data_IF_811496596945
#
_entry.id   IF_811496596945
#
_cell.length_a   1.000
_cell.length_b   1.000
_cell.length_c   1.000
_cell.angle_alpha   90.00
_cell.angle_beta   90.00
_cell.angle_gamma   90.00
#
_symmetry.space_group_name_H-M   'P 1'
#
loop_
_entity.id
_entity.type
_entity.pdbx_description
1 polymer ?
#
# COMPACT_ATOMS: atom_id res chain seq x y z
N UNK A 1 47.62 -26.01 2.82
CA UNK A 1 46.42 -24.41 4.57
C UNK A 1 45.57 -23.94 4.06
N UNK A 2 45.27 -23.93 2.58
CA UNK A 2 43.36 -23.40 1.88
C UNK A 2 42.68 -23.64 2.82
N UNK A 3 42.56 -25.56 2.54
CA UNK A 3 41.64 -26.18 3.18
C UNK A 3 41.67 -25.96 5.23
N UNK A 4 42.03 -25.90 5.41
CA UNK A 4 42.61 -26.58 6.81
C UNK A 4 41.70 -25.29 7.46
N UNK A 5 42.21 -23.66 6.91
CA UNK A 5 41.34 -22.07 7.30
C UNK A 5 40.19 -22.33 6.72
N UNK A 6 39.32 -23.06 5.57
CA UNK A 6 37.86 -23.00 5.05
C UNK A 6 37.27 -23.80 6.64
N UNK A 7 37.63 -24.91 6.83
CA UNK A 7 37.10 -26.03 7.66
C UNK A 7 37.19 -25.16 8.72
N UNK A 8 38.00 -24.60 9.62
CA UNK A 8 38.00 -23.25 11.07
C UNK A 8 37.36 -22.53 10.44
N UNK A 9 36.69 -21.57 9.53
CA UNK A 9 36.04 -21.17 9.37
C UNK A 9 34.35 -21.39 9.71
N UNK A 10 34.37 -22.24 9.09
CA UNK A 10 32.81 -23.10 8.82
C UNK A 10 32.16 -23.52 10.70
N UNK A 11 33.76 -23.83 11.14
CA UNK A 11 33.12 -24.67 12.44
C UNK A 11 33.27 -23.62 13.29
N UNK A 12 33.75 -22.04 13.73
CA UNK A 12 33.53 -20.98 13.78
C UNK A 12 32.68 -20.11 13.87
N UNK A 13 31.85 -20.37 12.13
CA UNK A 13 30.33 -19.76 11.98
C UNK A 13 29.47 -20.72 12.78
N UNK A 14 29.61 -21.84 12.76
CA UNK A 14 28.73 -22.87 13.49
C UNK A 14 28.99 -22.59 15.04
N UNK A 15 29.48 -22.32 15.74
CA UNK A 15 29.77 -22.56 17.02
C UNK A 15 29.18 -20.48 16.89
N UNK A 16 29.54 -19.17 16.35
CA UNK A 16 29.08 -18.54 16.40
C UNK A 16 27.16 -18.52 16.68
N UNK A 17 27.39 -19.28 15.99
CA UNK A 17 25.41 -19.64 15.43
C UNK A 17 24.60 -20.21 16.66
N UNK A 18 25.48 -21.11 17.04
CA UNK A 18 24.95 -21.73 18.36
C UNK A 18 25.17 -20.76 19.42
N UNK A 19 25.78 -19.76 19.73
CA UNK A 19 26.11 -18.91 20.91
C UNK A 19 25.20 -17.65 20.66
N UNK A 20 23.98 -17.95 19.67
CA UNK A 20 22.58 -16.98 19.63
C UNK A 20 21.40 -17.69 20.05
N UNK A 21 20.88 -17.12 21.23
CA UNK A 21 19.51 -17.95 21.67
C UNK A 21 18.79 -17.92 20.71
N UNK A 22 18.68 -16.36 19.63
CA UNK A 22 17.19 -16.01 19.06
C UNK A 22 17.29 -16.70 17.74
N UNK A 23 17.71 -18.32 17.12
CA UNK A 23 17.97 -18.48 15.84
C UNK A 23 17.85 -20.08 15.86
N UNK A 24 16.31 -20.00 16.04
CA UNK A 24 15.92 -21.69 16.00
C UNK A 24 15.92 -22.26 14.90
N UNK A 25 16.57 -23.71 15.60
CA UNK A 25 16.87 -24.68 14.34
C UNK A 25 15.76 -24.96 12.66
N UNK A 26 14.76 -24.43 13.27
CA UNK A 26 13.03 -24.33 12.13
C UNK A 26 13.77 -22.96 11.64
N UNK A 27 13.68 -22.10 12.04
CA UNK A 27 14.25 -20.93 11.25
C UNK A 27 15.45 -20.90 9.95
N UNK A 28 16.61 -21.90 10.23
CA UNK A 28 17.86 -22.12 9.73
C UNK A 28 16.93 -23.38 8.54
N UNK A 29 16.27 -24.85 9.04
CA UNK A 29 15.80 -25.02 8.08
C UNK A 29 14.23 -24.37 6.79
N UNK A 30 13.63 -23.78 7.66
CA UNK A 30 13.00 -22.74 6.85
C UNK A 30 14.03 -21.92 5.52
N UNK A 31 15.11 -21.11 5.82
CA UNK A 31 16.17 -20.72 4.82
C UNK A 31 16.52 -21.79 3.98
N UNK A 32 16.92 -22.82 4.34
CA UNK A 32 17.55 -24.19 3.46
C UNK A 32 16.41 -24.85 2.79
N UNK A 33 15.43 -25.22 3.11
CA UNK A 33 14.20 -25.62 2.46
C UNK A 33 13.79 -24.90 1.33
N UNK A 34 13.67 -24.27 1.72
CA UNK A 34 12.81 -22.66 0.17
C UNK A 34 11.75 -22.70 1.11
N UNK A 35 11.04 -21.31 1.02
CA UNK A 35 9.96 -21.04 1.82
C UNK A 35 8.71 -21.66 1.30
N UNK A 36 8.06 -22.11 1.10
CA UNK A 36 6.89 -22.80 0.67
C UNK A 36 5.88 -22.02 2.02
N UNK A 37 5.51 -20.86 1.90
CA UNK A 37 4.22 -20.39 2.58
C UNK A 37 3.78 -19.59 1.73
N UNK A 38 2.78 -20.29 1.28
CA UNK A 38 1.40 -19.97 1.02
C UNK A 38 0.63 -19.14 2.38
N UNK A 39 1.02 -18.42 2.76
CA UNK A 39 0.70 -17.62 3.68
C UNK A 39 0.32 -16.32 2.64
N UNK A 40 -0.78 -15.86 2.27
CA UNK A 40 -0.98 -14.39 1.11
C UNK A 40 -0.40 -13.58 1.55
N UNK A 41 0.50 -13.05 0.88
CA UNK A 41 1.60 -11.82 0.72
C UNK A 41 1.03 -10.60 1.56
N UNK A 42 1.77 -9.96 2.17
CA UNK A 42 1.61 -8.57 2.39
C UNK A 42 1.09 -7.85 1.53
N UNK A 43 1.00 -7.72 0.40
CA UNK A 43 0.44 -7.05 -0.76
C UNK A 43 0.01 -8.18 -1.66
N UNK A 44 -1.19 -9.04 -0.43
CA UNK A 44 -2.26 -10.27 -1.52
C UNK A 44 -3.27 -9.33 -1.76
N UNK A 45 -4.12 -9.75 -2.81
CA UNK A 45 -5.28 -9.36 -3.04
C UNK A 45 -6.23 -9.36 -2.14
N UNK A 46 -6.46 -10.89 -1.11
CA UNK A 46 -7.40 -11.23 -0.43
C UNK A 46 -7.31 -10.00 0.71
N UNK A 47 -5.94 -10.05 1.43
CA UNK A 47 -5.56 -9.04 2.25
C UNK A 47 -6.20 -7.32 1.89
N UNK A 48 -5.92 -6.67 0.40
CA UNK A 48 -6.30 -5.81 0.53
C UNK A 48 -7.91 -5.45 0.26
N UNK A 49 -9.09 -6.53 -0.26
CA UNK A 49 -10.28 -6.84 -0.51
C UNK A 49 -10.84 -6.36 0.88
N UNK A 50 -9.84 -7.33 1.97
CA UNK A 50 -10.01 -7.06 3.40
C UNK A 50 -9.94 -6.23 4.14
N UNK A 51 -9.45 -5.09 3.75
CA UNK A 51 -8.68 -4.07 4.04
C UNK A 51 -9.82 -3.31 4.28
N UNK A 52 -10.07 -3.49 2.66
CA UNK A 52 -11.50 -2.28 2.08
C UNK A 52 -12.69 -2.69 2.94
N UNK A 53 -13.08 -4.39 3.13
CA UNK A 53 -14.39 -3.95 4.01
C UNK A 53 -14.19 -4.06 5.30
N UNK A 54 -13.27 -3.54 5.51
CA UNK A 54 -12.82 -3.66 7.53
C UNK A 54 -12.58 -2.15 7.60
N UNK A 55 -12.28 -1.43 6.66
CA UNK A 55 -12.32 0.22 6.88
C UNK A 55 -12.78 0.60 8.31
N UNK A 56 -14.36 0.59 8.27
CA UNK A 56 -14.79 1.41 9.30
C UNK A 56 -14.60 1.09 10.44
N UNK A 57 -14.79 -0.16 10.59
CA UNK A 57 -14.39 -0.80 11.84
C UNK A 57 -12.78 -0.64 12.51
N UNK A 58 -12.20 -0.74 11.41
CA UNK A 58 -11.12 -0.48 11.71
C UNK A 58 -10.67 0.83 11.74
N UNK A 59 -11.23 1.88 11.11
CA UNK A 59 -11.59 3.18 11.62
C UNK A 59 -12.04 3.65 12.66
N UNK A 60 -12.89 3.84 13.07
CA UNK A 60 -13.78 3.09 14.74
C UNK A 60 -12.79 3.07 15.61
N UNK A 61 -12.09 2.36 15.46
CA UNK A 61 -11.06 1.74 16.51
C UNK A 61 -10.42 2.48 16.95
N UNK A 62 -9.40 3.13 15.63
CA UNK A 62 -8.70 3.74 15.75
C UNK A 62 -9.34 5.61 16.55
N UNK A 63 -9.93 5.94 16.04
CA UNK A 63 -10.77 6.94 16.44
C UNK A 63 -11.06 6.72 18.41
N UNK A 64 -11.79 5.57 18.23
CA UNK A 64 -11.63 5.53 19.92
C UNK A 64 -10.49 5.01 20.41
N UNK A 65 -9.52 5.18 20.11
CA UNK A 65 -8.33 5.04 20.47
C UNK A 65 -8.05 6.25 20.76
N UNK A 66 -7.89 6.84 19.58
CA UNK A 66 -7.63 8.74 19.91
C UNK A 66 -8.47 9.61 21.03
N UNK A 67 -9.80 9.18 20.92
CA UNK A 67 -10.82 9.63 22.08
C UNK A 67 -10.35 9.68 23.33
N UNK A 68 -10.25 8.03 24.15
CA UNK A 68 -9.83 7.81 24.77
C UNK A 68 -8.12 8.06 25.22
N UNK A 69 -7.28 8.41 24.57
CA UNK A 69 -5.84 9.07 24.98
C UNK A 69 -6.11 10.31 24.86
N UNK A 70 -6.75 11.41 24.22
CA UNK A 70 -7.16 12.68 24.15
C UNK A 70 -8.03 12.94 26.13
N UNK A 71 -8.97 11.67 25.98
CA UNK A 71 -9.34 11.83 28.05
C UNK A 71 -8.10 11.78 28.96
N UNK A 72 -7.49 10.67 28.60
CA UNK A 72 -6.27 11.19 29.94
C UNK A 72 -5.53 11.93 29.77
N UNK A 73 -5.71 13.48 28.99
CA UNK A 73 -4.77 14.34 28.97
C UNK A 73 -5.37 15.06 30.56
N UNK A 74 -3.98 15.76 31.14
CA UNK A 74 -4.21 16.73 32.00
C UNK A 74 -4.95 17.63 31.65
N UNK A 75 -5.60 18.32 32.49
CA UNK A 75 -6.59 19.69 32.70
C UNK A 75 -5.61 20.22 31.84
N UNK A 76 -4.40 20.78 31.74
CA UNK A 76 -4.24 22.04 31.02
C UNK A 76 -3.72 21.81 28.92
N UNK A 77 -3.39 20.32 29.11
CA UNK A 77 -3.22 19.75 27.65
C UNK A 77 -4.47 19.58 26.99
N UNK A 78 -5.80 19.26 27.68
CA UNK A 78 -6.90 19.23 27.01
C UNK A 78 -7.65 20.46 26.84
N UNK A 79 -6.77 21.71 27.25
CA UNK A 79 -7.63 22.87 27.43
C UNK A 79 -6.85 23.56 25.92
N UNK A 80 -5.65 23.43 25.93
CA UNK A 80 -4.63 23.98 24.94
C UNK A 80 -5.70 22.86 23.46
N UNK A 81 -5.96 21.53 23.60
CA UNK A 81 -6.76 20.83 22.74
C UNK A 81 -7.78 20.59 22.25
N UNK A 82 -8.61 21.40 23.29
CA UNK A 82 -10.26 22.27 23.02
C UNK A 82 -10.03 23.41 22.07
N UNK A 83 -8.92 24.21 22.63
CA UNK A 83 -9.03 25.57 21.89
C UNK A 83 -8.61 25.16 20.87
N UNK A 84 -7.98 24.37 20.11
CA UNK A 84 -7.49 23.66 19.27
C UNK A 84 -8.47 23.27 18.15
N UNK A 85 -9.63 23.05 19.17
CA UNK A 85 -10.48 22.30 18.11
C UNK A 85 -10.45 20.76 17.73
N UNK A 86 -9.47 20.41 18.82
CA UNK A 86 -9.28 18.95 18.45
C UNK A 86 -10.70 17.73 18.84
N UNK A 87 -11.13 18.21 19.40
CA UNK A 87 -12.72 17.39 19.69
C UNK A 87 -13.58 17.40 18.41
N UNK A 88 -13.56 18.55 18.10
CA UNK A 88 -14.30 18.68 16.44
C UNK A 88 -13.68 18.10 15.50
N UNK A 89 -12.73 18.03 15.43
CA UNK A 89 -11.73 17.28 14.80
C UNK A 89 -11.95 16.03 14.52
N UNK A 90 -11.90 14.92 15.77
CA UNK A 90 -11.90 13.52 16.09
C UNK A 90 -13.81 13.31 15.42
N UNK A 91 -14.66 14.70 15.83
CA UNK A 91 -15.99 14.22 15.91
C UNK A 91 -16.26 14.22 14.00
N UNK A 92 -15.36 15.11 13.54
CA UNK A 92 -15.32 15.24 11.56
C UNK A 92 -14.69 13.81 11.90
N UNK A 93 -13.59 13.68 12.28
CA UNK A 93 -13.11 12.59 11.31
C UNK A 93 -13.91 11.17 11.09
N UNK A 94 -14.42 10.83 12.45
CA UNK A 94 -15.96 9.78 12.31
C UNK A 94 -17.00 9.88 11.10
N UNK A 95 -17.54 11.23 10.72
CA UNK A 95 -17.70 11.35 10.13
C UNK A 95 -17.85 11.23 8.53
N UNK A 96 -16.11 11.64 7.92
CA UNK A 96 -15.61 11.03 7.10
C UNK A 96 -15.57 9.77 6.64
N UNK A 97 -15.27 8.93 8.11
CA UNK A 97 -15.06 7.72 8.11
C UNK A 97 -16.23 7.38 7.18
N UNK A 98 -17.20 7.26 7.97
CA UNK A 98 -18.77 7.05 7.65
C UNK A 98 -19.02 7.05 5.91
N UNK A 99 -18.78 8.68 5.20
CA UNK A 99 -18.28 8.68 3.70
C UNK A 99 -17.90 8.08 3.29
N UNK A 100 -15.85 7.61 3.83
CA UNK A 100 -15.72 6.93 2.94
C UNK A 100 -15.70 5.49 3.07
N UNK A 101 -16.74 4.84 3.70
CA UNK A 101 -17.04 3.39 3.74
C UNK A 101 -17.89 3.23 2.40
N UNK A 102 -18.77 4.12 1.73
CA UNK A 102 -19.23 4.18 0.70
C UNK A 102 -18.30 3.72 -0.16
N UNK A 103 -17.47 4.11 -0.50
CA UNK A 103 -16.49 4.43 -1.79
C UNK A 103 -15.39 2.75 -1.45
N UNK A 104 -15.04 2.72 0.15
CA UNK A 104 -14.20 1.24 0.47
C UNK A 104 -15.51 -0.01 0.03
N UNK A 105 -16.76 -0.05 0.27
CA UNK A 105 -17.24 -1.53 -0.01
C UNK A 105 -17.69 -1.91 -1.23
N UNK A 106 -18.10 -0.12 -1.91
CA UNK A 106 -17.55 -0.41 -3.44
C UNK A 106 -16.65 -0.81 -4.18
N UNK A 107 -15.41 -0.56 -4.05
CA UNK A 107 -14.53 -1.03 -4.54
C UNK A 107 -14.25 -2.52 -4.06
N UNK A 108 -14.14 -3.01 -2.75
CA UNK A 108 -13.90 -4.33 -2.16
C UNK A 108 -15.43 -5.16 -2.81
N UNK A 109 -16.59 -5.03 -3.00
CA UNK A 109 -17.18 -5.62 -4.17
C UNK A 109 -17.05 -5.78 -5.41
N UNK A 110 -16.46 -4.61 -5.89
CA UNK A 110 -16.33 -4.99 -7.26
C UNK A 110 -15.13 -5.73 -7.51
N UNK A 111 -13.80 -5.98 -6.71
CA UNK A 111 -12.78 -6.50 -6.63
C UNK A 111 -13.65 -8.46 -6.82
N UNK A 112 -14.29 -8.53 -5.80
CA UNK A 112 -14.88 -9.90 -5.67
C UNK A 112 -15.74 -10.20 -6.79
N UNK A 113 -16.15 -9.10 -7.46
CA UNK A 113 -17.06 -9.36 -8.99
C UNK A 113 -16.12 -10.38 -10.28
N UNK A 114 -15.05 -9.19 -10.07
CA UNK A 114 -13.83 -9.75 -11.06
C UNK A 114 -13.00 -10.62 -10.31
N UNK A 115 -12.94 -10.84 -9.92
CA UNK A 115 -11.79 -11.78 -8.99
C UNK A 115 -12.39 -13.01 -8.55
N UNK A 116 -12.41 -14.54 -9.16
CA UNK A 116 -13.81 -15.73 -8.62
C UNK A 116 -13.03 -16.01 -7.26
N UNK A 117 -11.60 -16.26 -6.89
CA UNK A 117 -11.05 -16.53 -5.81
C UNK A 117 -11.18 -15.56 -4.64
N UNK A 118 -11.47 -14.11 -4.48
CA UNK A 118 -11.51 -13.45 -3.14
C UNK A 118 -13.41 -13.64 -3.15
N UNK A 119 -14.39 -14.80 -3.87
CA UNK A 119 -15.58 -14.95 -3.34
C UNK A 119 -15.46 -15.80 -1.85
N UNK A 120 -14.63 -16.53 -2.18
CA UNK A 120 -14.25 -17.92 -1.34
C UNK A 120 -13.15 -17.77 -0.47
N UNK A 121 -12.57 -16.34 -0.76
CA UNK A 121 -11.34 -15.95 0.53
C UNK A 121 -12.59 -15.41 1.37
N UNK A 122 -13.34 -16.27 2.80
CA UNK A 122 -13.84 -16.11 3.56
C UNK A 122 -13.18 -14.67 4.72
N UNK A 123 -14.06 -13.72 4.50
CA UNK A 123 -13.49 -12.75 5.66
C UNK A 123 -12.23 -12.81 6.36
N UNK A 124 -11.09 -13.18 5.81
CA UNK A 124 -10.06 -14.19 6.83
C UNK A 124 -9.52 -13.63 7.95
N UNK A 125 -9.00 -13.51 9.11
CA UNK A 125 -8.38 -13.11 9.92
C UNK A 125 -7.26 -12.16 9.52
N UNK A 126 -6.85 -12.47 8.20
CA UNK A 126 -5.88 -11.27 7.56
C UNK A 126 -6.40 -9.90 7.36
N UNK A 127 -5.29 -9.31 8.85
CA UNK A 127 -5.09 -7.94 9.25
C UNK A 127 -5.45 -6.81 8.31
N UNK A 128 -6.40 -6.34 8.41
CA UNK A 128 -6.34 -5.00 7.39
C UNK A 128 -5.21 -4.10 7.77
N UNK A 129 -4.99 -3.33 6.86
CA UNK A 129 -4.48 -2.17 6.81
C UNK A 129 -5.30 -1.06 6.56
N UNK A 130 -5.36 -0.13 7.94
CA UNK A 130 -6.70 1.09 7.48
C UNK A 130 -5.54 2.45 7.05
N UNK A 131 -4.43 2.32 7.16
CA UNK A 131 -3.18 3.25 6.65
C UNK A 131 -3.18 3.28 5.37
N UNK A 132 -3.04 2.07 4.56
CA UNK A 132 -3.19 1.37 2.86
C UNK A 132 -4.51 1.92 2.52
N UNK A 133 -5.13 1.77 3.10
CA UNK A 133 -6.48 2.31 2.50
C UNK A 133 -6.78 3.83 2.26
N UNK A 134 -6.74 4.36 3.41
CA UNK A 134 -6.52 5.51 3.22
C UNK A 134 -5.67 6.32 2.18
N UNK A 135 -4.16 5.75 1.96
CA UNK A 135 -3.06 6.31 1.43
C UNK A 135 -3.80 5.98 -0.08
N UNK A 136 -4.35 4.78 -0.41
CA UNK A 136 -4.96 4.70 -1.57
C UNK A 136 -6.09 5.72 -1.72
N UNK A 137 -7.05 6.17 -1.34
CA UNK A 137 -8.12 6.87 -1.16
C UNK A 137 -7.67 8.37 -1.52
N UNK A 138 -6.37 8.94 -0.97
CA UNK A 138 -5.53 10.08 -1.61
C UNK A 138 -5.04 9.93 -2.71
N UNK A 139 -4.47 8.52 -3.53
CA UNK A 139 -4.17 8.69 -4.81
C UNK A 139 -5.37 8.70 -5.57
N UNK A 140 -6.58 8.40 -5.02
CA UNK A 140 -7.91 8.89 -5.70
C UNK A 140 -8.18 10.01 -6.17
N UNK A 141 -7.63 10.46 -5.10
CA UNK A 141 -8.23 12.26 -5.16
C UNK A 141 -6.97 12.69 -6.28
N UNK A 142 -5.79 12.53 -5.94
CA UNK A 142 -4.50 13.26 -6.41
C UNK A 142 -4.84 12.77 -8.02
N UNK A 143 -5.01 11.45 -8.13
CA UNK A 143 -5.20 11.18 -9.95
C UNK A 143 -6.38 11.58 -10.56
N UNK A 144 -7.22 11.33 -9.94
CA UNK A 144 -8.94 11.16 -10.56
C UNK A 144 -9.91 12.63 -10.24
N UNK A 145 -9.65 13.14 -9.19
CA UNK A 145 -10.38 14.38 -8.51
C UNK A 145 -10.16 15.16 -9.61
N UNK A 146 -10.77 16.68 -9.34
CA UNK A 146 -10.54 17.89 -10.07
C UNK A 146 -9.71 18.69 -8.67
N UNK A 147 -9.64 18.41 -8.07
CA UNK A 147 -8.80 19.21 -7.07
C UNK A 147 -7.60 18.72 -6.91
N UNK A 148 -6.95 17.85 -7.24
CA UNK A 148 -6.23 16.96 -7.87
C UNK A 148 -5.44 17.44 -8.83
N UNK A 149 -6.09 18.10 -10.15
CA UNK A 149 -5.34 18.86 -11.27
C UNK A 149 -4.24 19.24 -10.91
N UNK A 150 -4.47 20.69 -9.72
CA UNK A 150 -3.12 21.59 -10.08
C UNK A 150 -1.56 20.70 -9.84
N UNK A 151 -1.76 19.53 -8.64
CA UNK A 151 -0.64 18.98 -8.97
C UNK A 151 -0.23 18.17 -9.94
N UNK A 152 -1.30 17.61 -10.59
CA UNK A 152 -1.24 16.84 -11.75
C UNK A 152 -0.63 17.48 -12.77
N UNK A 153 -1.21 19.19 -13.02
CA UNK A 153 -0.38 19.82 -14.26
C UNK A 153 1.23 20.14 -14.01
N UNK A 154 1.28 20.86 -12.70
CA UNK A 154 2.48 20.71 -12.08
C UNK A 154 3.67 19.42 -11.90
N UNK A 155 2.94 18.50 -12.17
CA UNK A 155 3.95 16.89 -12.01
C UNK A 155 4.31 16.87 -13.39
N UNK A 156 3.30 16.22 -13.86
CA UNK A 156 2.68 15.40 -15.63
C UNK A 156 2.70 16.52 -16.57
N UNK A 157 2.64 17.95 -16.01
CA UNK A 157 2.64 18.73 -17.45
C UNK A 157 4.39 18.88 -18.34
N UNK A 158 5.50 18.99 -17.58
CA UNK A 158 6.30 18.73 -18.12
C UNK A 158 6.85 17.08 -18.82
N UNK A 159 6.46 16.36 -18.35
CA UNK A 159 6.39 15.19 -18.97
C UNK A 159 5.61 15.26 -20.10
N UNK A 160 4.09 15.49 -20.42
CA UNK A 160 3.08 15.67 -21.30
C UNK A 160 4.17 16.77 -22.79
N UNK A 161 4.36 17.65 -22.14
CA UNK A 161 5.08 19.04 -22.76
C UNK A 161 5.96 18.04 -23.92
N UNK A 162 7.07 17.33 -23.36
CA UNK A 162 7.97 16.97 -24.14
C UNK A 162 7.33 15.69 -24.89
N UNK A 163 6.99 15.05 -24.62
CA UNK A 163 6.19 14.42 -25.73
C UNK A 163 5.15 14.74 -26.76
N UNK A 164 4.90 16.15 -26.50
CA UNK A 164 3.75 16.58 -27.11
C UNK A 164 4.82 16.93 -28.25
N UNK A 165 6.22 17.44 -28.10
CA UNK A 165 6.81 17.65 -29.08
C UNK A 165 7.37 17.18 -30.32
N UNK A 166 7.11 15.47 -30.03
CA UNK A 166 7.38 14.27 -31.10
C UNK A 166 6.27 14.31 -32.38
N UNK A 167 6.76 14.40 -33.53
CA UNK A 167 5.44 15.06 -34.30
C UNK A 167 4.46 13.14 -34.13
N UNK A 168 3.47 13.27 -34.52
CA UNK A 168 2.18 12.32 -34.28
C UNK A 168 2.65 11.10 -34.86
N UNK A 169 2.96 10.91 -36.34
CA UNK A 169 3.64 9.69 -37.34
C UNK A 169 4.76 9.21 -35.93
N UNK A 170 5.42 9.71 -35.48
CA UNK A 170 6.85 9.16 -34.73
C UNK A 170 6.40 8.59 -33.45
N UNK A 171 5.32 9.14 -32.92
CA UNK A 171 4.78 9.38 -31.41
C UNK A 171 3.88 8.23 -31.10
N UNK A 172 3.03 7.56 -32.45
CA UNK A 172 2.45 6.64 -32.80
C UNK A 172 3.37 4.97 -32.68
N UNK A 173 4.17 5.24 -32.64
CA UNK A 173 5.32 4.21 -32.69
C UNK A 173 5.97 4.15 -31.76
N UNK A 174 5.98 5.43 -30.31
CA UNK A 174 6.76 5.07 -29.34
C UNK A 174 6.11 4.24 -28.63
N UNK A 175 6.85 3.07 -27.58
CA UNK A 175 6.64 2.75 -26.39
C UNK A 175 7.27 3.33 -25.11
N UNK A 176 6.39 4.48 -24.17
CA UNK A 176 6.68 4.41 -23.00
C UNK A 176 6.21 3.33 -22.17
N UNK A 177 6.92 3.66 -21.22
CA UNK A 177 7.05 2.50 -19.57
C UNK A 177 7.43 3.62 -18.85
N UNK A 178 5.81 3.39 -17.91
CA UNK A 178 5.48 4.21 -16.91
C UNK A 178 5.71 2.86 -15.66
N UNK A 179 7.13 2.99 -14.65
CA UNK A 179 7.08 2.48 -13.34
C UNK A 179 6.95 3.24 -12.58
N UNK A 180 5.91 2.71 -11.40
CA UNK A 180 5.68 3.00 -10.14
C UNK A 180 3.92 3.71 -10.39
N UNK A 181 3.36 3.70 -11.50
CA UNK A 181 1.86 4.34 -12.49
C UNK A 181 0.85 4.79 -11.64
N UNK A 182 0.71 3.96 -9.99
CA UNK A 182 -0.07 4.52 -8.96
C UNK A 182 -1.34 3.41 -9.66
N UNK A 183 -2.38 4.65 -9.83
CA UNK A 183 -3.80 4.52 -10.22
C UNK A 183 -3.83 4.73 -12.26
N UNK A 184 -2.58 4.89 -12.42
CA UNK A 184 -2.24 4.95 -13.91
C UNK A 184 -2.53 6.21 -14.63
N UNK A 185 -3.01 7.27 -13.59
CA UNK A 185 -3.20 8.19 -14.71
C UNK A 185 -2.33 9.13 -15.53
N UNK A 186 -1.04 9.44 -15.15
CA UNK A 186 0.04 9.76 -16.04
C UNK A 186 -0.26 8.66 -17.73
N UNK A 187 -0.07 7.45 -17.04
CA UNK A 187 -0.12 6.32 -18.51
C UNK A 187 -1.46 6.71 -19.22
N UNK A 188 -2.85 7.33 -18.92
CA UNK A 188 -3.42 7.32 -19.42
C UNK A 188 -3.29 8.52 -20.15
N UNK A 189 -2.99 9.83 -19.82
CA UNK A 189 -2.53 11.07 -20.41
C UNK A 189 -1.24 10.95 -21.54
N UNK A 190 -0.08 10.00 -20.96
CA UNK A 190 0.23 9.69 -22.03
C UNK A 190 -0.29 8.76 -23.60
N UNK A 191 -0.94 8.07 -23.03
CA UNK A 191 -1.96 7.51 -24.16
C UNK A 191 -3.05 8.13 -25.14
N UNK A 192 -3.39 9.31 -24.59
CA UNK A 192 -4.58 10.22 -24.95
C UNK A 192 -3.24 11.17 -26.46
N UNK A 193 -2.12 11.27 -25.95
CA UNK A 193 -1.12 12.08 -26.72
C UNK A 193 -0.96 11.00 -27.67
N UNK A 194 -1.56 9.82 -28.17
CA UNK A 194 -1.33 8.71 -29.13
C UNK A 194 0.10 7.95 -29.08
N UNK A 195 0.63 7.66 -28.21
CA UNK A 195 1.78 7.04 -27.75
C UNK A 195 1.21 5.66 -27.37
N UNK A 196 1.83 4.40 -27.87
CA UNK A 196 1.87 3.01 -26.93
C UNK A 196 2.16 2.90 -25.56
N UNK A 197 1.48 2.91 -24.23
CA UNK A 197 2.10 3.03 -23.21
C UNK A 197 1.78 1.55 -22.37
N UNK A 198 3.11 1.16 -21.82
CA UNK A 198 3.43 -0.03 -20.69
C UNK A 198 3.66 1.15 -19.51
N UNK A 199 2.42 -0.07 -18.75
CA UNK A 199 2.12 1.40 -17.20
C UNK A 199 2.64 -0.49 -16.30
N UNK A 200 3.74 -0.41 -14.83
CA UNK A 200 3.99 -1.38 -13.87
C UNK A 200 3.67 -0.58 -12.82
N UNK A 201 2.89 -1.23 -11.97
CA UNK A 201 2.42 -1.25 -10.41
C UNK A 201 3.46 -2.32 -9.59
N UNK A 202 3.97 -2.08 -9.40
CA UNK A 202 4.58 -3.28 -7.98
C UNK A 202 3.43 -2.78 -6.67
N UNK A 203 2.07 -3.69 -6.75
CA UNK A 203 1.10 -3.95 -6.05
C UNK A 203 1.73 -5.52 -5.35
N UNK A 204 3.34 -5.58 -5.02
CA UNK A 204 3.68 -6.70 -4.49
C UNK A 204 3.09 -8.28 -5.28
N UNK A 205 3.36 -8.26 -6.44
CA UNK A 205 3.70 -9.19 -6.80
C UNK A 205 4.68 -9.75 -7.64
N UNK A 206 5.59 -10.27 -7.10
CA UNK A 206 6.52 -11.20 -7.56
C UNK A 206 5.73 -12.40 -8.30
N UNK A 207 5.30 -12.61 -9.74
CA UNK A 207 5.37 -13.82 -10.67
C UNK A 207 6.62 -15.14 -10.00
N UNK A 208 6.04 -15.81 -9.68
CA UNK A 208 6.85 -17.20 -10.46
C UNK A 208 8.02 -17.58 -10.03
#
# INVERSE_FOLDING_TARGET
MEAFVASLCLVMLGLYILRKPSLSFRTLLEIIQGRSKTSGGYFSLERATSSYDNYLSMSLKELADMRYSYGKLGRGHKRIGYELGYPAKLDKLGELDEANVKITRAIANFARGEFPQLRNAATSSAGGDVGRVRETLKHFVRDWSREGQEERDNIFGPILNVLNQVPPDERADMKVLIPGSGLGRLAWEVSKLGASVYHIEQAGLHQS
#
